data_IF_716308139637
#
_entry.id   IF_716308139637
#
_cell.length_a   1.000
_cell.length_b   1.000
_cell.length_c   1.000
_cell.angle_alpha   90.00
_cell.angle_beta   90.00
_cell.angle_gamma   90.00
#
_symmetry.space_group_name_H-M   'P 1'
#
loop_
_entity.id
_entity.type
_entity.pdbx_description
1 polymer ?
#
# COMPACT_ATOMS: atom_id res chain seq x y z
N UNK A 1 18.92 -18.58 -15.94
CA UNK A 1 19.42 -18.42 -14.42
C UNK A 1 18.02 -18.85 -14.25
N UNK A 2 17.78 -19.97 -13.50
CA UNK A 2 16.06 -20.71 -13.10
C UNK A 2 16.26 -19.45 -11.73
N UNK A 3 15.12 -19.30 -11.85
CA UNK A 3 14.46 -18.46 -10.05
C UNK A 3 13.94 -19.57 -9.17
N UNK A 4 14.84 -19.55 -8.40
CA UNK A 4 13.89 -20.29 -7.54
C UNK A 4 12.94 -19.52 -6.51
N UNK A 5 11.86 -19.79 -6.53
CA UNK A 5 10.53 -19.57 -6.38
C UNK A 5 9.88 -20.29 -4.65
N UNK A 6 10.44 -19.36 -3.69
CA UNK A 6 9.71 -19.96 -2.28
C UNK A 6 8.40 -19.52 -1.70
N UNK A 7 7.56 -20.53 -1.84
CA UNK A 7 6.46 -20.10 -1.49
C UNK A 7 6.31 -19.88 -0.16
N UNK A 8 4.76 -19.07 0.15
CA UNK A 8 4.72 -18.39 1.38
C UNK A 8 4.01 -20.11 2.36
N UNK A 9 4.59 -19.75 3.43
CA UNK A 9 4.44 -21.07 4.31
C UNK A 9 3.06 -21.13 5.18
N UNK A 10 2.17 -22.19 4.61
CA UNK A 10 1.00 -22.37 5.40
C UNK A 10 0.79 -21.41 6.95
N UNK A 11 1.35 -21.09 7.75
CA UNK A 11 1.52 -20.76 9.36
C UNK A 11 1.55 -19.13 8.86
N UNK A 12 2.10 -18.91 7.97
CA UNK A 12 1.98 -17.49 7.84
C UNK A 12 1.05 -17.08 7.01
N UNK A 13 1.03 -18.13 5.90
CA UNK A 13 -0.59 -17.38 5.03
C UNK A 13 -1.81 -17.04 5.91
N UNK A 14 -1.96 -18.19 6.80
CA UNK A 14 -3.15 -18.09 7.66
C UNK A 14 -2.80 -16.93 8.79
N UNK A 15 -2.40 -16.28 9.27
CA UNK A 15 -1.82 -14.72 9.56
C UNK A 15 -1.82 -13.81 8.98
N UNK A 16 -1.71 -13.72 7.86
CA UNK A 16 -1.19 -12.50 7.14
C UNK A 16 -2.39 -11.81 7.08
N UNK A 17 -2.22 -10.31 6.82
CA UNK A 17 -3.61 -9.66 6.70
C UNK A 17 -3.71 -9.36 5.66
N UNK A 18 -2.74 -9.14 4.57
CA UNK A 18 -2.81 -9.07 3.07
C UNK A 18 -2.77 -10.72 2.48
N UNK A 19 -3.09 -10.82 1.36
CA UNK A 19 -2.77 -12.03 0.11
C UNK A 19 -2.32 -11.57 -0.82
N UNK A 20 -1.89 -12.41 -2.02
CA UNK A 20 -1.61 -11.85 -3.41
C UNK A 20 -2.50 -11.25 -3.84
N UNK A 21 -4.10 -11.56 -3.97
CA UNK A 21 -5.09 -10.56 -4.34
C UNK A 21 -4.88 -9.50 -4.01
N UNK A 22 -4.88 -9.32 -2.50
CA UNK A 22 -5.13 -8.16 -1.68
C UNK A 22 -3.84 -7.24 -2.53
N UNK A 23 -2.69 -7.97 -1.83
CA UNK A 23 -1.80 -6.93 -2.51
C UNK A 23 -1.77 -6.09 -4.29
N UNK A 24 -1.82 -6.96 -4.85
CA UNK A 24 -2.13 -6.70 -6.57
C UNK A 24 -3.25 -5.62 -6.44
N UNK A 25 -4.41 -5.62 -5.57
CA UNK A 25 -5.21 -4.18 -6.16
C UNK A 25 -4.71 -3.35 -5.22
N UNK A 26 -4.76 -3.63 -4.07
CA UNK A 26 -4.23 -2.47 -3.27
C UNK A 26 -2.87 -1.62 -3.84
N UNK A 27 -1.83 -2.49 -4.39
CA UNK A 27 -1.21 -1.74 -5.14
C UNK A 27 -1.06 -0.58 -6.07
N UNK A 28 -2.83 -1.70 -7.07
CA UNK A 28 -3.07 -0.95 -8.08
C UNK A 28 -3.83 0.16 -7.81
N UNK A 29 -4.48 0.43 -6.85
CA UNK A 29 -5.41 1.64 -5.82
C UNK A 29 -4.50 2.26 -5.79
N UNK A 30 -3.37 2.21 -4.84
CA UNK A 30 -2.36 3.32 -4.66
C UNK A 30 -1.41 3.98 -5.24
N UNK A 31 -1.34 3.04 -6.84
CA UNK A 31 -0.67 3.99 -8.07
C UNK A 31 -1.68 4.55 -8.95
N UNK A 32 -2.83 4.58 -8.85
CA UNK A 32 -3.96 5.09 -9.95
C UNK A 32 -4.35 5.65 -9.01
N UNK A 33 -4.86 5.91 -8.35
CA UNK A 33 -5.45 6.92 -6.89
C UNK A 33 -4.80 7.40 -5.56
N UNK A 34 -3.86 7.76 -5.38
CA UNK A 34 -2.93 7.87 -4.36
C UNK A 34 -3.45 8.77 -3.64
N UNK A 35 -4.44 10.01 -3.88
CA UNK A 35 -5.31 10.61 -2.66
C UNK A 35 -6.36 9.79 -2.20
N UNK A 36 -6.74 9.09 -2.48
CA UNK A 36 -8.29 7.98 -2.14
C UNK A 36 -7.42 7.15 -0.99
N UNK A 37 -6.56 6.25 -1.66
CA UNK A 37 -5.94 5.51 -1.30
C UNK A 37 -5.31 5.81 0.04
N UNK A 38 -4.05 6.50 0.06
CA UNK A 38 -3.70 7.21 1.35
C UNK A 38 -4.46 7.61 2.32
N UNK A 39 -5.16 8.74 1.62
CA UNK A 39 -5.79 9.27 2.43
C UNK A 39 -6.97 8.28 3.53
N UNK A 40 -7.37 7.64 3.19
CA UNK A 40 -7.90 6.08 3.64
C UNK A 40 -6.49 5.06 4.80
N UNK A 41 -5.83 4.92 4.20
CA UNK A 41 -4.62 4.42 5.36
C UNK A 41 -3.87 5.88 6.17
N UNK A 42 -4.23 6.87 5.75
CA UNK A 42 -3.41 7.70 6.80
C UNK A 42 -4.12 8.08 8.37
N UNK A 43 -5.65 7.79 7.90
CA UNK A 43 -6.51 7.77 9.69
C UNK A 43 -6.09 6.72 10.22
N UNK A 44 -5.47 5.59 10.02
CA UNK A 44 -5.29 4.85 11.04
C UNK A 44 -3.76 5.52 12.06
N UNK A 45 -3.31 6.84 11.82
CA UNK A 45 -2.66 7.81 12.49
C UNK A 45 -3.56 8.83 13.24
N UNK A 46 -3.73 9.05 14.60
CA UNK A 46 -4.10 10.32 15.36
C UNK A 46 -4.27 10.94 15.15
N UNK A 47 -4.67 12.22 14.50
CA UNK A 47 -4.26 13.52 14.01
C UNK A 47 -5.18 14.54 14.72
N UNK A 48 -4.18 15.29 15.86
CA UNK A 48 -4.56 16.52 16.28
C UNK A 48 -5.53 17.26 15.16
N UNK A 49 -5.11 17.70 14.19
CA UNK A 49 -6.15 18.44 13.12
C UNK A 49 -5.97 17.41 11.84
N UNK A 50 -7.28 17.00 10.93
CA UNK A 50 -7.42 16.00 10.10
C UNK A 50 -6.61 16.96 8.74
N UNK A 51 -6.19 16.21 7.86
CA UNK A 51 -5.10 16.81 6.86
C UNK A 51 -6.08 16.84 5.45
N UNK A 52 -6.25 17.71 4.84
CA UNK A 52 -7.31 17.87 3.60
C UNK A 52 -6.36 17.22 2.12
N UNK A 53 -4.96 17.54 2.23
CA UNK A 53 -4.27 17.07 0.54
C UNK A 53 -3.14 15.54 1.60
N UNK A 54 -3.37 14.66 0.72
CA UNK A 54 -2.52 13.60 0.72
C UNK A 54 -1.21 13.46 -0.43
N UNK A 55 -1.26 13.91 -1.40
CA UNK A 55 -0.32 13.87 -2.06
C UNK A 55 0.29 15.33 -2.92
N UNK A 56 1.24 15.68 -2.37
CA UNK A 56 1.82 17.04 -3.26
C UNK A 56 3.42 16.80 -3.47
N UNK A 57 3.28 15.87 -4.76
CA UNK A 57 5.38 15.56 -5.10
C UNK A 57 5.38 15.76 -6.34
N UNK A 58 6.97 16.19 -6.56
CA UNK A 58 6.93 16.56 -8.13
C UNK A 58 8.67 16.02 -8.35
N UNK A 59 8.85 15.39 -9.64
CA UNK A 59 10.02 15.08 -9.69
C UNK A 59 10.53 16.07 -10.69
N UNK A 60 10.47 17.37 -10.68
CA UNK A 60 10.69 18.33 -11.83
C UNK A 60 11.82 19.23 -11.07
N UNK A 61 12.30 19.05 -9.84
CA UNK A 61 13.13 19.68 -8.92
C UNK A 61 14.16 19.71 -10.15
N UNK A 62 14.98 21.04 -10.44
CA UNK A 62 16.02 21.05 -11.11
C UNK A 62 17.65 20.39 -10.04
#
# INVERSE_FOLDING_TARGET
MSEKIYPVQKPVKARALIDKEKYLKWYEESVENPDKFWGKHGKRIDWFKPYTKVKNTSFTGK
#
